data_IF_979870528485
#
_entry.id   IF_979870528485
#
_cell.length_a   1.000
_cell.length_b   1.000
_cell.length_c   1.000
_cell.angle_alpha   90.00
_cell.angle_beta   90.00
_cell.angle_gamma   90.00
#
_symmetry.space_group_name_H-M   'P 1'
#
loop_
_entity.id
_entity.type
_entity.pdbx_description
1 polymer ?
#
# COMPACT_ATOMS: atom_id res chain seq x y z
N UNK A 1 0.40 -18.15 2.88
CA UNK A 1 1.71 -19.47 2.98
C UNK A 1 2.71 -18.38 3.20
N UNK A 2 2.76 -18.63 4.63
CA UNK A 2 4.17 -18.28 6.07
C UNK A 2 4.97 -18.96 5.69
N UNK A 3 6.17 -18.76 5.15
CA UNK A 3 7.44 -19.07 5.52
C UNK A 3 8.30 -18.05 6.68
N UNK A 4 8.77 -18.05 7.22
CA UNK A 4 10.30 -17.44 8.19
C UNK A 4 10.38 -17.42 9.18
N UNK A 5 11.68 -18.04 9.65
CA UNK A 5 12.84 -17.10 10.46
C UNK A 5 13.74 -16.95 9.57
N UNK A 6 14.74 -15.90 10.08
CA UNK A 6 15.78 -15.76 9.11
C UNK A 6 16.46 -15.61 10.80
N UNK A 7 17.79 -15.77 10.03
CA UNK A 7 19.17 -14.89 10.49
C UNK A 7 20.11 -14.42 9.40
N UNK A 8 20.73 -13.19 9.45
CA UNK A 8 21.36 -12.86 7.84
C UNK A 8 22.69 -12.68 8.17
N UNK A 9 23.25 -14.17 8.26
CA UNK A 9 25.27 -13.97 8.50
C UNK A 9 25.68 -13.30 6.91
N UNK A 10 26.19 -12.36 6.92
CA UNK A 10 26.93 -12.31 5.52
C UNK A 10 28.47 -13.58 5.34
N UNK A 11 28.20 -14.82 5.15
CA UNK A 11 29.37 -15.54 4.74
C UNK A 11 29.63 -15.40 3.63
N UNK A 12 30.83 -14.68 3.28
CA UNK A 12 31.81 -14.43 2.55
C UNK A 12 30.83 -13.27 1.40
N UNK A 13 31.03 -14.23 0.09
CA UNK A 13 30.42 -13.30 -1.21
C UNK A 13 28.85 -13.36 -1.34
N UNK A 14 28.52 -14.45 -0.39
CA UNK A 14 26.86 -14.52 -0.36
C UNK A 14 25.97 -14.62 0.89
N UNK A 15 24.80 -13.77 0.45
CA UNK A 15 23.62 -13.65 1.59
C UNK A 15 22.96 -15.45 2.05
N UNK A 16 23.18 -15.83 3.15
CA UNK A 16 22.75 -16.83 4.06
C UNK A 16 21.39 -16.90 4.64
N UNK A 17 20.09 -17.42 4.00
CA UNK A 17 18.99 -17.90 4.61
C UNK A 17 18.73 -19.28 5.45
N UNK A 18 18.30 -19.18 6.54
CA UNK A 18 18.34 -20.33 7.11
C UNK A 18 16.50 -20.48 7.18
N UNK A 19 15.85 -21.45 6.54
CA UNK A 19 14.53 -21.81 6.33
C UNK A 19 13.75 -22.32 8.01
N UNK A 20 12.76 -22.21 7.99
CA UNK A 20 12.01 -22.62 9.02
C UNK A 20 12.71 -24.45 9.81
N UNK A 21 13.10 -25.64 8.42
CA UNK A 21 13.84 -26.60 8.47
C UNK A 21 14.84 -26.70 8.85
N UNK A 22 15.74 -25.40 9.08
CA UNK A 22 16.85 -25.33 9.21
C UNK A 22 17.71 -25.37 8.00
N UNK A 23 17.27 -25.65 6.83
CA UNK A 23 17.51 -26.06 5.45
C UNK A 23 18.61 -24.10 5.24
N UNK A 24 19.60 -24.26 4.68
CA UNK A 24 20.38 -23.20 4.33
C UNK A 24 20.40 -22.60 2.80
N UNK A 25 19.91 -21.72 2.58
CA UNK A 25 20.10 -21.45 1.35
C UNK A 25 21.23 -19.97 1.02
N UNK A 26 21.82 -20.16 0.18
CA UNK A 26 22.96 -19.04 -0.47
C UNK A 26 22.30 -18.28 -1.66
N UNK A 27 22.24 -16.82 -1.43
CA UNK A 27 22.06 -16.02 -2.62
C UNK A 27 23.00 -14.99 -2.60
N UNK A 28 23.02 -14.38 -4.00
CA UNK A 28 23.45 -13.32 -4.28
C UNK A 28 22.36 -11.82 -4.21
N UNK A 29 21.33 -12.27 -4.02
CA UNK A 29 20.49 -11.02 -3.61
C UNK A 29 19.14 -12.01 -3.17
N UNK A 30 18.49 -11.41 -1.44
CA UNK A 30 17.36 -11.16 -0.84
C UNK A 30 16.79 -10.29 -1.09
N UNK A 31 15.35 -10.57 -1.89
CA UNK A 31 14.14 -9.49 -1.60
C UNK A 31 13.40 -9.91 -0.14
N UNK A 32 13.16 -9.21 0.59
CA UNK A 32 12.18 -8.81 1.49
C UNK A 32 10.84 -8.36 1.36
N UNK A 33 9.98 -9.84 0.98
CA UNK A 33 8.47 -9.23 0.60
C UNK A 33 7.32 -9.90 1.48
N UNK A 34 8.13 -9.80 2.73
CA UNK A 34 7.31 -11.08 3.94
C UNK A 34 6.17 -10.12 5.05
N UNK A 35 5.86 -8.92 4.11
CA UNK A 35 4.69 -8.07 4.18
C UNK A 35 4.71 -7.27 5.78
N UNK A 36 3.15 -6.80 6.20
CA UNK A 36 3.89 -5.89 7.07
C UNK A 36 4.38 -6.56 8.05
N UNK A 37 4.43 -7.84 8.63
CA UNK A 37 5.15 -8.36 9.96
C UNK A 37 6.36 -8.82 9.49
N UNK A 38 7.30 -7.77 9.01
CA UNK A 38 8.42 -8.49 7.48
C UNK A 38 9.95 -8.18 8.80
N UNK A 39 10.28 -9.68 8.85
CA UNK A 39 11.49 -9.96 9.72
C UNK A 39 12.54 -9.42 8.66
N UNK A 40 12.40 -9.16 7.23
CA UNK A 40 13.42 -9.03 6.45
C UNK A 40 14.03 -6.85 6.64
N UNK A 41 12.43 -6.45 7.27
CA UNK A 41 12.54 -5.18 7.59
C UNK A 41 13.13 -5.00 9.58
N UNK A 42 13.21 -5.65 9.95
CA UNK A 42 13.96 -5.64 11.27
C UNK A 42 15.31 -5.59 11.31
N UNK A 43 15.34 -6.45 9.74
CA UNK A 43 17.18 -6.87 9.86
C UNK A 43 17.99 -6.05 9.11
N UNK A 44 17.21 -5.06 8.13
CA UNK A 44 17.19 -4.25 7.52
C UNK A 44 17.52 -3.22 8.81
N UNK A 45 16.85 -2.87 9.28
CA UNK A 45 16.88 -1.70 10.88
C UNK A 45 17.60 -1.93 11.54
N UNK A 46 17.73 -2.90 11.95
CA UNK A 46 18.20 -3.56 13.34
C UNK A 46 17.54 -3.57 14.16
N UNK A 47 16.30 -3.15 14.36
CA UNK A 47 15.23 -2.62 15.07
C UNK A 47 13.85 -2.94 14.60
N UNK A 48 12.65 -3.51 15.67
CA UNK A 48 11.47 -3.71 15.33
C UNK A 48 10.71 -2.10 14.92
N UNK A 49 10.55 -2.65 13.44
CA UNK A 49 9.56 -1.20 12.86
C UNK A 49 7.77 -1.73 13.38
N UNK A 50 8.01 -0.92 15.06
CA UNK A 50 6.13 -0.91 15.59
C UNK A 50 5.00 -0.02 14.61
N UNK A 51 4.63 -0.89 14.72
CA UNK A 51 3.02 0.28 14.62
C UNK A 51 2.82 1.10 15.68
N UNK A 52 2.35 2.61 15.17
CA UNK A 52 2.27 3.53 15.98
C UNK A 52 0.44 4.19 15.77
N UNK A 53 -0.05 4.92 16.63
CA UNK A 53 -1.53 5.39 16.46
C UNK A 53 -1.46 5.87 15.34
N UNK A 54 -2.98 5.71 14.72
CA UNK A 54 -2.90 6.52 12.96
C UNK A 54 -3.38 7.84 13.11
N UNK A 55 -3.34 8.79 12.37
CA UNK A 55 -3.25 10.48 13.01
C UNK A 55 -4.99 10.81 13.01
N UNK A 56 -5.92 9.78 12.37
CA UNK A 56 -7.53 10.31 11.84
C UNK A 56 -8.33 8.89 11.95
N UNK A 57 -8.16 7.80 11.56
CA UNK A 57 -8.82 6.85 11.68
C UNK A 57 -7.92 5.10 12.27
N UNK A 58 -8.67 4.49 13.16
CA UNK A 58 -7.62 3.98 13.96
C UNK A 58 -8.53 2.66 13.52
N UNK A 59 -10.05 2.67 12.83
CA UNK A 59 -10.29 1.78 12.87
C UNK A 59 -11.31 1.16 11.70
N UNK A 60 -11.38 0.01 10.55
CA UNK A 60 -12.84 0.14 9.78
C UNK A 60 -13.14 -0.94 9.36
N UNK A 61 -14.79 -1.09 9.25
CA UNK A 61 -14.85 -1.92 8.82
C UNK A 61 -15.08 -2.33 7.71
N UNK A 62 -15.51 -3.93 7.25
CA UNK A 62 -15.92 -3.90 5.46
C UNK A 62 -16.37 -5.27 5.44
N UNK A 63 -17.17 -5.14 4.88
CA UNK A 63 -18.64 -6.10 4.34
C UNK A 63 -19.01 -5.87 2.72
N UNK A 64 -19.20 -7.17 2.24
CA UNK A 64 -19.58 -7.06 0.17
C UNK A 64 -21.05 -7.36 0.91
N UNK A 65 -21.97 -6.72 -0.10
CA UNK A 65 -23.23 -7.17 -0.82
C UNK A 65 -23.49 -7.66 -2.27
N UNK A 66 -24.02 -8.71 -2.76
CA UNK A 66 -23.95 -9.00 -3.85
C UNK A 66 -25.12 -7.95 -4.29
N UNK A 67 -24.75 -7.54 -6.01
CA UNK A 67 -25.44 -6.90 -6.44
C UNK A 67 -26.78 -7.30 -6.82
N UNK A 68 -26.68 -8.64 -6.94
CA UNK A 68 -28.01 -9.46 -6.96
C UNK A 68 -29.29 -9.41 -5.71
N UNK A 69 -28.67 -9.32 -4.57
CA UNK A 69 -29.59 -9.16 -3.42
C UNK A 69 -30.15 -7.59 -2.93
N UNK A 70 -29.44 -6.70 -3.57
CA UNK A 70 -29.95 -5.03 -3.82
C UNK A 70 -31.36 -5.20 -4.77
N UNK A 71 -30.97 -5.77 -6.07
CA UNK A 71 -31.75 -5.77 -6.72
C UNK A 71 -33.35 -6.45 -6.76
N UNK A 72 -33.26 -7.29 -6.03
CA UNK A 72 -34.15 -8.23 -5.31
C UNK A 72 -35.37 -7.24 -4.48
N UNK A 73 -34.64 -6.11 -3.82
CA UNK A 73 -35.70 -5.32 -2.87
C UNK A 73 -36.06 -3.97 -3.64
N UNK A 74 -37.10 -3.77 -3.68
CA UNK A 74 -37.45 -2.81 -4.22
C UNK A 74 -37.02 -1.12 -3.84
N UNK A 75 -36.73 -1.36 -2.10
CA UNK A 75 -35.91 -0.38 -1.52
C UNK A 75 -34.35 -0.44 -1.68
N UNK A 76 -33.57 -0.91 -2.21
CA UNK A 76 -32.28 -1.12 -2.46
C UNK A 76 -32.05 -1.02 -3.75
N UNK A 77 -32.90 -1.70 -4.67
CA UNK A 77 -31.97 -1.70 -5.79
C UNK A 77 -31.63 -0.57 -6.59
N UNK A 78 -32.31 0.91 -6.38
CA UNK A 78 -31.42 1.61 -6.65
C UNK A 78 -30.27 1.90 -6.54
N UNK A 79 -29.20 1.25 -5.80
CA UNK A 79 -27.99 0.98 -5.32
C UNK A 79 -27.09 0.55 -6.69
N UNK A 80 -27.78 -0.19 -7.24
CA UNK A 80 -27.10 -1.25 -8.35
C UNK A 80 -26.98 0.09 -9.83
N UNK A 81 -28.31 1.11 -9.63
CA UNK A 81 -27.84 1.98 -11.07
C UNK A 81 -26.84 3.07 -10.91
N UNK A 82 -26.25 3.39 -11.77
CA UNK A 82 -25.01 4.24 -12.42
C UNK A 82 -23.92 3.94 -11.62
N UNK A 83 -23.71 2.51 -11.55
CA UNK A 83 -22.64 2.20 -10.29
C UNK A 83 -21.39 1.70 -10.67
N UNK A 84 -21.33 1.64 -12.58
CA UNK A 84 -20.37 1.06 -13.38
C UNK A 84 -19.21 1.38 -13.18
N UNK A 85 -17.74 1.13 -13.02
CA UNK A 85 -16.67 1.93 -13.18
C UNK A 85 -16.62 3.34 -11.78
N UNK A 86 -17.40 3.56 -10.76
CA UNK A 86 -17.78 4.57 -10.03
C UNK A 86 -17.15 3.83 -8.88
N UNK A 87 -16.87 4.89 -7.69
CA UNK A 87 -16.62 4.80 -6.37
C UNK A 87 -17.22 6.16 -5.52
N UNK A 88 -18.46 5.28 -4.73
CA UNK A 88 -19.17 6.21 -3.79
C UNK A 88 -18.32 7.06 -2.66
N UNK A 89 -17.89 7.73 -1.94
CA UNK A 89 -17.38 8.32 -1.09
C UNK A 89 -18.53 9.18 -0.25
N UNK A 90 -18.99 8.82 0.54
CA UNK A 90 -19.92 9.25 1.77
C UNK A 90 -18.71 9.90 3.27
N UNK A 91 -18.27 11.08 3.01
CA UNK A 91 -18.08 11.65 4.34
C UNK A 91 -18.82 12.53 5.39
N UNK A 92 -18.62 11.90 6.24
CA UNK A 92 -19.41 12.91 7.65
C UNK A 92 -17.86 13.36 8.13
N UNK A 93 -17.86 14.86 7.50
CA UNK A 93 -16.53 15.99 8.31
C UNK A 93 -16.44 16.10 9.62
N UNK A 94 -17.45 16.28 9.99
CA UNK A 94 -17.38 16.52 11.43
C UNK A 94 -17.41 15.41 12.81
N UNK A 95 -17.61 14.30 12.19
CA UNK A 95 -17.35 12.93 13.17
C UNK A 95 -16.27 12.45 12.66
N UNK A 96 -15.42 13.10 11.46
CA UNK A 96 -14.13 12.39 10.63
C UNK A 96 -14.82 10.88 10.00
N UNK A 97 -15.82 10.52 10.16
CA UNK A 97 -16.28 9.26 9.55
C UNK A 97 -16.30 9.28 8.18
N UNK A 98 -15.95 8.08 7.41
CA UNK A 98 -16.22 8.25 5.94
C UNK A 98 -16.70 6.50 5.51
N UNK A 99 -17.24 6.63 4.72
CA UNK A 99 -18.03 5.42 3.76
C UNK A 99 -17.59 5.38 2.37
N UNK A 100 -17.22 4.37 1.91
CA UNK A 100 -16.40 4.03 0.42
C UNK A 100 -17.53 2.55 -0.38
N UNK A 101 -18.20 3.07 -1.07
CA UNK A 101 -18.36 1.90 -1.71
C UNK A 101 -18.07 2.49 -2.91
N UNK A 102 -17.65 0.68 -3.60
CA UNK A 102 -17.47 0.35 -5.13
C UNK A 102 -17.58 -0.96 -6.10
N UNK A 103 -18.12 -1.01 -7.07
CA UNK A 103 -18.15 -2.84 -7.33
C UNK A 103 -16.65 -3.39 -7.46
N UNK A 104 -17.02 -4.44 -7.96
CA UNK A 104 -15.94 -5.68 -7.92
C UNK A 104 -16.74 -6.84 -9.19
N UNK A 105 -15.61 -7.19 -9.45
CA UNK A 105 -16.08 -8.73 -10.38
C UNK A 105 -17.16 -8.50 -11.24
N UNK A 106 -17.20 -7.36 -12.21
CA UNK A 106 -18.08 -6.33 -12.93
C UNK A 106 -19.17 -6.72 -12.72
N UNK A 107 -19.58 -5.73 -11.42
CA UNK A 107 -20.40 -5.36 -11.06
C UNK A 107 -21.31 -6.13 -10.23
N UNK A 108 -20.92 -7.35 -10.21
CA UNK A 108 -21.49 -8.44 -9.25
C UNK A 108 -21.61 -8.58 -7.46
N UNK A 109 -20.84 -8.05 -7.21
CA UNK A 109 -20.44 -7.51 -5.68
C UNK A 109 -20.19 -6.13 -5.42
N UNK A 110 -21.18 -5.48 -4.36
CA UNK A 110 -20.10 -4.26 -3.74
C UNK A 110 -19.77 -4.14 -2.92
N UNK A 111 -17.97 -3.93 -2.96
CA UNK A 111 -17.54 -3.46 -1.73
C UNK A 111 -17.50 -2.47 -0.84
N UNK A 112 -18.11 -2.34 0.52
CA UNK A 112 -17.88 -1.43 1.64
C UNK A 112 -16.92 -1.45 2.21
N UNK A 113 -16.37 -0.18 2.72
CA UNK A 113 -15.20 0.04 3.53
C UNK A 113 -15.57 0.88 4.85
N UNK A 114 -16.07 1.46 5.43
CA UNK A 114 -16.04 2.19 6.39
C UNK A 114 -15.58 2.48 7.59
N UNK A 115 -14.75 3.97 7.59
CA UNK A 115 -14.08 4.05 8.50
C UNK A 115 -14.01 5.25 9.43
N UNK A 116 -13.50 4.90 10.50
CA UNK A 116 -14.01 6.15 11.49
C UNK A 116 -12.41 6.18 12.79
N UNK A 117 -12.79 6.69 13.60
CA UNK A 117 -11.98 6.25 15.07
C UNK A 117 -12.65 6.09 15.94
N UNK A 118 -12.25 5.34 16.63
CA UNK A 118 -12.74 4.66 17.78
C UNK A 118 -12.03 4.51 19.14
N UNK A 119 -12.58 5.56 19.60
CA UNK A 119 -11.54 5.55 21.00
C UNK A 119 -11.62 4.29 21.97
N UNK A 120 -12.22 3.24 21.51
CA UNK A 120 -12.26 1.77 23.06
C UNK A 120 -11.29 0.96 21.78
N UNK A 121 -10.83 1.56 20.97
CA UNK A 121 -9.47 0.50 20.48
C UNK A 121 -8.33 1.19 21.06
N UNK A 122 -7.57 -0.80 22.01
CA UNK A 122 -6.71 -0.15 22.41
C UNK A 122 -5.40 0.08 21.57
N UNK A 123 -4.38 0.83 22.22
CA UNK A 123 -3.11 1.68 21.78
C UNK A 123 -2.08 0.19 21.22
N UNK A 124 -2.41 -1.07 21.68
CA UNK A 124 -1.75 -2.43 22.07
C UNK A 124 -2.59 -3.62 20.57
N UNK A 125 -3.55 -2.86 20.12
CA UNK A 125 -4.34 -3.86 19.14
C UNK A 125 -3.18 -4.55 18.39
N UNK A 126 -3.77 -5.42 18.26
CA UNK A 126 -2.75 -6.39 16.71
C UNK A 126 -3.85 -6.73 15.30
N UNK A 127 -2.79 -6.57 14.25
CA UNK A 127 -2.83 -6.31 13.01
C UNK A 127 -4.11 -7.64 12.63
N UNK A 128 -4.05 -8.67 13.19
CA UNK A 128 -4.68 -9.84 13.26
C UNK A 128 -6.09 -10.23 13.73
N UNK A 129 -6.50 -8.69 14.36
CA UNK A 129 -7.40 -8.97 15.49
C UNK A 129 -8.92 -8.64 13.87
N UNK A 130 -8.83 -9.40 12.99
CA UNK A 130 -10.38 -9.41 12.25
C UNK A 130 -11.41 -9.76 13.57
N UNK A 131 -12.30 -9.47 13.71
CA UNK A 131 -13.57 -9.79 14.40
C UNK A 131 -14.00 -9.71 13.22
N UNK A 132 -15.42 -10.92 13.51
CA UNK A 132 -16.34 -10.76 12.44
C UNK A 132 -17.14 -10.38 13.28
N UNK A 133 -18.20 -9.10 13.13
CA UNK A 133 -19.25 -8.13 13.37
C UNK A 133 -20.69 -8.41 13.46
N UNK A 134 -21.31 -8.17 14.34
CA UNK A 134 -22.94 -8.16 13.40
C UNK A 134 -23.24 -6.95 12.86
N UNK A 135 -23.72 -6.56 11.79
CA UNK A 135 -24.17 -5.91 10.81
C UNK A 135 -24.83 -4.97 11.19
N UNK A 136 -25.70 -5.35 12.69
CA UNK A 136 -26.21 -4.15 13.67
C UNK A 136 -25.33 -3.17 14.28
N UNK A 137 -23.95 -3.60 14.36
CA UNK A 137 -22.66 -2.77 15.11
C UNK A 137 -22.19 -2.14 13.66
N UNK A 138 -22.66 -1.48 12.72
CA UNK A 138 -22.33 -1.34 11.79
C UNK A 138 -23.15 0.30 11.41
N UNK A 139 -24.47 -0.71 11.79
CA UNK A 139 -25.84 -0.19 11.39
C UNK A 139 -26.05 1.03 12.38
N UNK A 140 -26.05 0.52 14.22
CA UNK A 140 -25.20 1.68 14.70
C UNK A 140 -24.59 2.73 14.86
N UNK A 141 -23.33 2.62 14.26
CA UNK A 141 -22.38 3.50 13.78
C UNK A 141 -22.65 4.59 13.34
N UNK A 142 -23.42 4.14 11.85
CA UNK A 142 -23.40 4.93 11.60
C UNK A 142 -24.98 5.35 11.21
N UNK A 143 -25.85 5.07 12.31
CA UNK A 143 -27.17 5.41 12.43
C UNK A 143 -28.14 7.04 12.22
N UNK A 144 -27.19 7.69 11.98
CA UNK A 144 -27.13 8.91 11.67
C UNK A 144 -27.16 9.49 10.17
N UNK A 145 -26.41 8.52 9.33
CA UNK A 145 -26.53 8.21 8.24
C UNK A 145 -28.05 7.99 7.35
N UNK A 146 -27.90 8.71 5.86
CA UNK A 146 -29.30 8.86 5.40
C UNK A 146 -29.34 7.31 5.17
N UNK A 147 -30.92 7.30 5.41
CA UNK A 147 -31.84 5.94 5.78
C UNK A 147 -32.13 5.08 4.52
N UNK A 148 -31.96 5.17 3.54
CA UNK A 148 -31.88 4.86 2.46
C UNK A 148 -30.42 3.67 1.98
N UNK A 149 -29.21 4.65 2.26
CA UNK A 149 -27.95 3.72 2.58
C UNK A 149 -28.16 3.14 3.68
N UNK A 150 -28.54 2.78 4.71
CA UNK A 150 -28.72 2.35 5.95
C UNK A 150 -29.45 0.58 5.77
N UNK A 151 -30.37 1.00 4.85
CA UNK A 151 -30.86 -0.11 3.93
C UNK A 151 -30.45 -0.67 3.36
N UNK A 152 -29.33 -0.24 2.66
CA UNK A 152 -28.43 -1.31 1.55
C UNK A 152 -27.31 -1.75 2.84
N UNK A 153 -26.79 -0.87 3.46
CA UNK A 153 -25.89 -1.53 4.52
C UNK A 153 -26.47 -2.69 5.18
N UNK A 154 -27.69 -2.76 5.47
CA UNK A 154 -28.37 -3.99 6.35
C UNK A 154 -28.35 -5.19 5.54
N UNK A 155 -28.51 -4.90 3.74
CA UNK A 155 -28.57 -6.15 3.40
C UNK A 155 -27.10 -7.13 3.39
N UNK A 156 -26.04 -6.55 4.32
CA UNK A 156 -25.36 -7.33 4.53
C UNK A 156 -24.90 -8.75 5.02
N UNK A 157 -24.25 -9.29 5.00
CA UNK A 157 -24.54 -10.89 5.79
C UNK A 157 -23.95 -10.98 6.88
N UNK A 158 -22.56 -9.95 6.94
CA UNK A 158 -21.05 -10.62 7.93
C UNK A 158 -20.60 -9.05 7.66
N UNK A 159 -19.46 -8.52 8.05
CA UNK A 159 -19.08 -7.47 8.54
C UNK A 159 -17.83 -7.59 9.01
N UNK A 160 -16.38 -7.11 9.25
CA UNK A 160 -15.74 -7.29 9.67
C UNK A 160 -15.05 -5.96 10.18
N UNK A 161 -14.12 -6.00 11.30
CA UNK A 161 -14.10 -4.93 11.94
C UNK A 161 -12.35 -5.09 11.54
N UNK A 162 -11.21 -3.81 11.44
CA UNK A 162 -10.28 -3.90 11.38
C UNK A 162 -8.92 -3.27 12.10
N UNK A 163 -8.45 -3.04 12.95
CA UNK A 163 -7.78 -2.26 13.28
C UNK A 163 -6.66 -1.37 11.70
N UNK A 164 -6.73 -0.19 12.07
CA UNK A 164 -5.79 0.95 10.87
C UNK A 164 -4.49 1.22 11.95
N UNK A 165 -3.41 0.27 11.60
CA UNK A 165 -2.20 0.78 12.26
C UNK A 165 -1.02 1.23 11.30
N UNK A 166 -0.87 2.52 11.51
CA UNK A 166 0.30 2.98 10.60
C UNK A 166 1.56 2.89 11.35
N UNK A 167 2.64 2.42 10.61
CA UNK A 167 3.68 2.54 10.52
C UNK A 167 4.68 3.87 9.96
N UNK A 168 5.43 4.26 10.63
CA UNK A 168 6.44 5.65 9.75
C UNK A 168 7.21 5.47 8.65
N UNK A 169 7.79 6.08 7.62
CA UNK A 169 8.23 5.65 6.53
C UNK A 169 9.94 5.26 7.33
N UNK A 170 10.55 4.19 7.12
CA UNK A 170 11.79 3.44 7.50
C UNK A 170 12.71 4.61 6.62
N UNK A 171 14.30 4.69 7.40
CA UNK A 171 14.98 5.50 6.49
C UNK A 171 15.72 4.94 5.91
N UNK A 172 15.63 3.23 5.35
CA UNK A 172 16.91 3.19 4.60
C UNK A 172 15.80 1.62 4.06
N UNK A 173 16.29 0.85 2.77
CA UNK A 173 15.43 0.29 2.29
C UNK A 173 15.94 -1.21 2.28
N UNK A 174 17.45 -1.11 2.51
CA UNK A 174 18.12 -2.29 2.51
C UNK A 174 19.28 -2.26 3.04
N UNK A 175 20.05 -3.72 3.18
CA UNK A 175 21.36 -3.68 4.05
C UNK A 175 22.24 -4.80 3.36
N UNK A 176 22.88 -4.22 2.94
CA UNK A 176 24.26 -5.41 2.17
C UNK A 176 23.29 -5.74 0.85
N UNK A 177 22.84 -6.98 0.79
CA UNK A 177 22.31 -7.54 -0.51
C UNK A 177 21.06 -8.02 0.02
N UNK A 178 20.08 -7.55 1.17
CA UNK A 178 18.74 -7.58 1.15
C UNK A 178 18.07 -6.16 1.15
N UNK A 179 17.38 -6.43 -0.10
CA UNK A 179 16.01 -4.99 0.01
C UNK A 179 14.72 -5.25 0.23
N UNK A 180 14.51 -4.56 0.56
CA UNK A 180 12.84 -4.52 0.88
C UNK A 180 12.07 -4.20 -0.28
N UNK A 181 10.50 -4.72 -0.39
CA UNK A 181 9.61 -4.28 -1.21
C UNK A 181 8.19 -4.37 -0.41
N UNK A 182 7.16 -3.73 -1.10
CA UNK A 182 6.06 -3.96 -0.43
C UNK A 182 5.41 -3.35 1.21
N UNK A 183 4.39 -4.17 1.26
CA UNK A 183 4.23 -4.03 3.45
C UNK A 183 5.68 -4.19 4.28
N UNK A 184 6.76 -4.83 3.41
CA UNK A 184 7.57 -4.89 4.56
C UNK A 184 8.90 -3.59 4.32
N UNK A 185 8.31 -2.64 3.63
CA UNK A 185 8.93 -1.20 3.36
C UNK A 185 7.68 -0.19 3.87
N UNK A 186 6.79 -0.18 2.85
CA UNK A 186 6.18 1.12 3.45
C UNK A 186 4.77 0.86 3.52
N UNK A 187 3.95 -0.19 4.27
CA UNK A 187 2.77 -0.55 4.83
C UNK A 187 2.59 0.64 4.91
N UNK A 188 0.93 0.99 4.38
CA UNK A 188 0.22 2.12 4.36
C UNK A 188 -1.23 1.67 4.89
N UNK A 189 -1.82 2.38 5.24
CA UNK A 189 -3.54 3.06 5.31
C UNK A 189 -4.07 3.01 4.26
N UNK A 190 -5.33 2.13 3.79
CA UNK A 190 -5.87 1.74 2.95
C UNK A 190 -6.78 3.07 1.92
N UNK A 191 -6.88 4.83 2.74
CA UNK A 191 -7.54 5.40 2.68
C UNK A 191 -7.15 6.13 0.84
N UNK A 192 -6.18 5.74 0.10
CA UNK A 192 -5.82 6.25 -0.93
C UNK A 192 -5.82 4.70 -2.35
N UNK A 193 -5.94 3.79 -1.47
CA UNK A 193 -5.61 1.97 -2.12
C UNK A 193 -4.56 2.02 -2.97
N UNK A 194 -3.32 2.66 -2.13
CA UNK A 194 -2.29 2.45 -3.05
C UNK A 194 -1.02 1.54 -2.53
N UNK A 195 -1.56 0.53 -1.70
CA UNK A 195 -0.49 -0.01 -0.84
C UNK A 195 0.46 -1.21 -2.17
N UNK A 196 -0.84 -1.68 -2.63
CA UNK A 196 -0.33 -2.84 -3.81
C UNK A 196 -0.22 -1.77 -5.10
N UNK A 197 -0.23 -0.57 -5.71
CA UNK A 197 0.22 -0.16 -6.34
C UNK A 197 1.79 0.03 -6.11
N UNK A 198 2.52 0.55 -4.93
CA UNK A 198 3.31 0.86 -5.09
C UNK A 198 4.20 -0.40 -4.73
N UNK A 199 3.72 -1.45 -4.11
CA UNK A 199 4.59 -2.97 -4.49
C UNK A 199 4.57 -3.49 -6.02
N UNK A 200 3.74 -2.86 -6.53
CA UNK A 200 4.03 -3.61 -8.19
C UNK A 200 5.23 -1.93 -8.52
N UNK A 201 5.10 -1.03 -8.46
CA UNK A 201 6.36 -0.01 -8.35
C UNK A 201 7.18 -0.12 -8.17
N UNK A 202 7.56 -1.17 -6.74
CA UNK A 202 8.75 -1.72 -6.20
C UNK A 202 9.37 -2.66 -7.48
N UNK A 203 8.46 -3.87 -7.58
CA UNK A 203 8.65 -4.80 -8.48
C UNK A 203 9.54 -4.66 -9.65
N UNK A 204 8.49 -3.39 -10.15
CA UNK A 204 8.56 -2.79 -11.77
C UNK A 204 10.29 -2.41 -11.42
N UNK A 205 10.39 -1.28 -10.89
CA UNK A 205 11.98 -0.64 -10.31
C UNK A 205 13.22 -1.27 -10.17
N UNK A 206 12.98 -2.58 -9.41
CA UNK A 206 13.65 -3.85 -8.99
C UNK A 206 14.17 -4.42 -9.87
N UNK A 207 13.30 -4.51 -10.88
CA UNK A 207 13.43 -5.56 -12.37
C UNK A 207 14.32 -4.43 -12.98
N UNK A 208 14.20 -3.12 -13.29
CA UNK A 208 14.76 -2.57 -13.88
C UNK A 208 16.48 -2.16 -13.28
N UNK A 209 16.88 -1.91 -12.08
CA UNK A 209 17.58 -1.37 -11.48
C UNK A 209 18.61 -2.46 -11.77
N UNK A 210 18.03 -3.94 -11.13
CA UNK A 210 19.06 -5.00 -11.26
C UNK A 210 19.33 -5.55 -12.70
N UNK A 211 18.53 -5.42 -14.21
CA UNK A 211 18.95 -5.24 -15.22
C UNK A 211 20.34 -5.45 -15.48
N UNK A 212 21.10 -6.65 -16.03
CA UNK A 212 22.55 -6.69 -16.46
C UNK A 212 23.13 -6.81 -14.96
N UNK A 213 22.78 -6.90 -13.82
CA UNK A 213 23.86 -6.88 -12.94
C UNK A 213 24.50 -8.20 -13.10
N UNK A 214 25.69 -8.21 -12.64
CA UNK A 214 27.35 -8.74 -12.82
C UNK A 214 27.98 -8.65 -11.51
N UNK A 215 28.25 -8.51 -10.53
CA UNK A 215 28.76 -8.70 -9.16
C UNK A 215 27.75 -8.37 -8.00
N UNK A 216 28.85 -8.54 -6.63
CA UNK A 216 28.03 -8.49 -5.50
C UNK A 216 28.07 -6.65 -5.47
N UNK A 217 29.28 -6.33 -5.72
CA UNK A 217 29.56 -5.02 -5.34
C UNK A 217 28.26 -4.12 -6.39
N UNK A 218 28.02 -4.62 -7.76
CA UNK A 218 27.38 -3.82 -8.50
C UNK A 218 25.54 -4.03 -7.62
N UNK A 219 25.52 -5.51 -7.76
CA UNK A 219 23.77 -5.79 -6.64
C UNK A 219 23.66 -4.42 -5.60
N UNK A 220 25.02 -4.15 -4.96
CA UNK A 220 24.66 -3.47 -3.64
C UNK A 220 24.67 -2.04 -3.99
N UNK A 221 24.98 -1.77 -5.07
CA UNK A 221 24.67 0.01 -5.98
C UNK A 221 23.73 -0.15 -6.62
N UNK A 222 23.37 -1.19 -7.15
CA UNK A 222 21.97 -0.75 -7.42
C UNK A 222 20.57 -0.91 -6.34
N UNK A 223 20.81 -1.66 -5.37
CA UNK A 223 19.87 -1.88 -4.56
C UNK A 223 19.62 -0.15 -3.62
N UNK A 224 20.98 0.65 -3.99
CA UNK A 224 21.10 1.82 -3.47
C UNK A 224 20.33 2.70 -4.40
N UNK A 225 20.49 2.40 -5.79
CA UNK A 225 20.07 3.16 -6.66
C UNK A 225 18.41 3.07 -6.31
N UNK A 226 17.69 1.65 -6.27
CA UNK A 226 15.88 1.10 -6.12
C UNK A 226 15.87 2.31 -4.53
N UNK A 227 16.85 2.07 -3.81
CA UNK A 227 16.27 3.22 -2.21
C UNK A 227 16.31 4.71 -2.30
N UNK A 228 17.13 5.11 -3.76
CA UNK A 228 17.25 6.12 -4.00
C UNK A 228 15.70 6.67 -4.51
N UNK A 229 15.54 5.98 -5.51
CA UNK A 229 14.27 5.47 -6.48
C UNK A 229 12.88 5.71 -5.83
N UNK A 230 13.19 4.88 -4.81
CA UNK A 230 11.70 4.31 -4.41
C UNK A 230 11.16 5.06 -2.82
N UNK A 231 12.22 5.07 -2.14
CA UNK A 231 11.91 5.01 -0.71
C UNK A 231 11.42 6.63 -0.26
N UNK A 232 11.77 7.87 -1.36
CA UNK A 232 11.05 9.25 -1.19
C UNK A 232 9.24 9.19 -1.40
N UNK A 233 9.25 8.38 -3.21
CA UNK A 233 7.91 8.45 -3.35
C UNK A 233 7.07 7.59 -2.91
N UNK A 234 7.61 6.26 -2.03
CA UNK A 234 6.52 5.53 -1.64
C UNK A 234 6.68 6.36 0.23
N UNK A 235 7.21 6.60 0.59
CA UNK A 235 7.28 7.43 2.16
C UNK A 235 6.40 8.79 1.92
N UNK A 236 6.29 9.29 0.98
CA UNK A 236 5.55 10.34 0.71
C UNK A 236 3.70 9.66 0.39
N UNK A 237 3.78 8.25 -0.83
CA UNK A 237 2.38 7.94 -0.82
C UNK A 237 1.82 7.20 1.08
N UNK A 238 2.73 6.61 1.78
CA UNK A 238 2.53 6.00 2.97
C UNK A 238 1.79 7.61 3.93
N UNK A 239 2.33 8.41 4.00
CA UNK A 239 1.99 9.58 4.71
C UNK A 239 1.04 10.09 4.32
N UNK A 240 0.68 10.28 2.83
CA UNK A 240 -0.76 10.78 2.20
C UNK A 240 -1.77 9.95 2.73
N UNK A 241 -1.39 8.55 2.37
CA UNK A 241 -2.48 7.25 3.16
C UNK A 241 -2.62 7.42 4.15
N UNK A 242 -2.52 8.16 4.99
CA UNK A 242 -2.75 7.94 6.35
C UNK A 242 -4.07 8.61 6.69
N UNK A 243 -4.26 9.76 5.79
CA UNK A 243 -5.48 10.65 5.70
C UNK A 243 -6.59 10.22 4.34
N UNK A 244 -7.41 10.83 4.53
CA UNK A 244 -8.20 10.91 2.95
C UNK A 244 -7.70 11.94 2.15
N UNK A 245 -7.64 11.65 1.05
CA UNK A 245 -7.45 13.05 0.08
C UNK A 245 -8.28 14.08 0.17
N UNK A 246 -8.81 14.12 0.35
CA UNK A 246 -9.02 15.48 1.33
C UNK A 246 -8.89 16.08 2.00
N UNK A 247 -8.21 15.57 2.84
CA UNK A 247 -7.50 15.98 4.29
C UNK A 247 -6.04 15.73 4.17
N UNK A 248 -5.25 16.02 3.27
CA UNK A 248 -4.00 15.70 2.47
C UNK A 248 -3.09 17.51 3.16
N UNK A 249 -3.92 17.88 3.34
CA UNK A 249 -3.24 19.58 4.36
C UNK A 249 -2.71 19.08 5.87
N UNK A 250 -3.51 17.73 6.12
CA UNK A 250 -3.25 17.73 7.67
C UNK A 250 -1.96 16.97 7.70
N UNK A 251 -1.05 16.68 6.72
CA UNK A 251 -0.07 15.62 6.34
C UNK A 251 1.16 16.22 5.63
N UNK A 252 0.94 17.49 5.59
CA UNK A 252 1.68 18.37 4.36
C UNK A 252 3.19 19.01 5.22
N UNK A 253 3.20 19.10 6.46
CA UNK A 253 4.44 19.18 7.70
C UNK A 253 5.11 17.78 7.39
N UNK A 254 4.94 16.63 7.02
CA UNK A 254 5.25 14.74 7.51
C UNK A 254 5.91 14.91 5.77
N UNK A 255 5.71 15.59 4.77
CA UNK A 255 5.81 14.72 3.46
C UNK A 255 7.90 16.17 2.95
N UNK A 256 7.43 17.10 4.08
CA UNK A 256 8.52 17.64 3.63
C UNK A 256 10.24 17.10 3.84
N UNK A 257 10.38 16.05 4.54
CA UNK A 257 11.89 14.93 4.50
C UNK A 257 11.60 14.57 3.06
N UNK A 258 10.88 14.51 2.19
CA UNK A 258 10.65 13.06 1.39
C UNK A 258 10.44 13.46 -0.44
N UNK A 259 10.08 15.67 0.01
CA UNK A 259 9.13 16.08 -1.58
C UNK A 259 10.07 17.43 -0.96
N UNK A 260 10.48 18.14 -2.24
CA UNK A 260 10.48 19.57 -2.39
C UNK A 260 9.30 20.41 -2.00
N UNK A 261 9.51 21.41 -1.25
CA UNK A 261 8.63 22.27 -1.33
C UNK A 261 7.04 22.32 -2.24
N UNK A 262 8.04 22.76 -3.30
CA UNK A 262 6.72 22.92 -4.52
C UNK A 262 6.19 21.60 -4.90
N UNK A 263 6.68 20.71 -4.74
CA UNK A 263 6.29 19.26 -5.30
C UNK A 263 5.37 18.73 -4.59
N UNK A 264 4.73 19.52 -2.90
CA UNK A 264 4.34 19.08 -1.75
C UNK A 264 2.70 19.12 -2.37
N UNK A 265 1.64 17.91 -2.89
CA UNK A 265 0.38 17.87 -2.89
C UNK A 265 -0.30 18.61 -2.03
N UNK A 266 -1.13 19.90 -2.52
CA UNK A 266 -1.69 20.52 -1.31
C UNK A 266 -3.09 20.76 -1.76
N UNK A 267 -3.55 19.83 -3.48
CA UNK A 267 -5.49 19.55 -3.40
C UNK A 267 -5.63 18.60 -3.85
N UNK A 268 -6.51 18.09 -3.77
CA UNK A 268 -7.45 16.71 -4.25
C UNK A 268 -6.37 16.20 -5.39
N UNK A 269 -6.97 17.04 -6.77
CA UNK A 269 -6.45 16.90 -8.14
C UNK A 269 -4.43 16.71 -8.08
N UNK A 270 -3.32 17.49 -7.54
CA UNK A 270 -2.08 17.76 -7.22
C UNK A 270 -2.06 15.89 -6.55
N UNK A 271 -2.78 15.93 -5.44
CA UNK A 271 -2.34 14.59 -5.17
C UNK A 271 -3.07 12.91 -5.81
N UNK A 272 -4.09 12.90 -6.60
CA UNK A 272 -4.37 11.89 -7.77
C UNK A 272 -2.79 12.28 -8.53
N UNK A 273 -2.98 12.92 -9.06
CA UNK A 273 -1.60 13.35 -10.31
C UNK A 273 -0.14 12.92 -9.77
N UNK A 274 0.32 13.11 -8.63
CA UNK A 274 1.11 12.45 -7.76
C UNK A 274 1.35 11.29 -7.71
N UNK A 275 -0.20 10.88 -7.19
CA UNK A 275 0.24 9.38 -7.03
C UNK A 275 -0.41 8.43 -8.40
N UNK A 276 -1.30 8.71 -9.49
CA UNK A 276 -1.16 7.66 -10.06
C UNK A 276 -0.64 8.30 -11.82
N UNK A 277 -0.04 9.45 -11.88
CA UNK A 277 0.92 10.08 -12.98
C UNK A 277 2.37 9.80 -13.35
N UNK A 278 2.62 9.26 -11.60
CA UNK A 278 4.29 8.39 -11.80
C UNK A 278 4.74 7.53 -13.06
N UNK A 279 5.72 8.27 -13.95
CA UNK A 279 6.47 7.03 -14.39
C UNK A 279 7.52 6.54 -13.50
N UNK A 280 7.68 5.09 -13.08
CA UNK A 280 8.34 4.17 -12.74
C UNK A 280 8.98 3.77 -13.43
N UNK A 281 9.37 4.10 -14.84
CA UNK A 281 10.36 3.40 -15.56
C UNK A 281 10.96 4.41 -15.78
N UNK A 282 10.66 5.59 -16.20
CA UNK A 282 11.31 6.92 -16.56
C UNK A 282 12.35 7.17 -15.26
N UNK A 283 11.76 7.28 -14.33
CA UNK A 283 12.59 7.44 -12.95
C UNK A 283 13.57 6.54 -12.63
N UNK A 284 13.37 5.16 -12.47
CA UNK A 284 14.23 3.88 -12.98
C UNK A 284 15.27 3.75 -13.93
N UNK A 285 14.96 4.39 -14.99
CA UNK A 285 16.02 4.15 -16.17
C UNK A 285 16.37 5.28 -16.16
N UNK A 286 16.13 6.71 -15.87
CA UNK A 286 17.21 7.86 -15.45
C UNK A 286 17.94 7.49 -14.74
N UNK A 287 17.47 7.19 -13.38
CA UNK A 287 18.60 6.73 -12.16
C UNK A 287 19.41 5.82 -12.77
N UNK A 288 19.71 4.70 -13.36
CA UNK A 288 20.37 3.99 -13.72
C UNK A 288 20.99 4.67 -14.78
N UNK A 289 20.66 5.78 -15.71
CA UNK A 289 21.59 6.82 -17.33
C UNK A 289 22.37 7.22 -16.11
N UNK A 290 22.33 8.11 -14.57
CA UNK A 290 23.51 8.67 -13.62
C UNK A 290 24.17 7.56 -13.21
N UNK A 291 24.05 6.42 -13.36
CA UNK A 291 25.09 5.37 -12.68
C UNK A 291 25.60 4.42 -13.73
N UNK A 292 25.13 4.72 -14.95
CA UNK A 292 26.06 3.77 -16.16
C UNK A 292 25.46 4.75 -17.55
N UNK A 293 26.47 5.94 -17.73
CA UNK A 293 25.80 6.47 -18.82
C UNK A 293 25.29 5.23 -20.09
N UNK A 294 25.88 3.89 -20.49
CA UNK A 294 25.46 3.28 -21.03
C UNK A 294 24.50 2.20 -20.86
N UNK A 295 23.99 2.26 -19.98
CA UNK A 295 22.83 1.69 -19.26
C UNK A 295 21.53 1.92 -20.64
N UNK A 296 21.07 0.72 -20.64
CA UNK A 296 19.75 0.54 -22.00
C UNK A 296 19.20 -0.60 -21.56
N UNK A 297 17.60 -0.25 -21.09
CA UNK A 297 16.86 -1.61 -21.48
C UNK A 297 16.69 -2.25 -22.92
N UNK A 298 16.98 -3.86 -22.81
CA UNK A 298 16.62 -3.93 -24.22
C UNK A 298 15.30 -4.27 -24.89
N UNK A 299 15.05 -3.91 -25.94
CA UNK A 299 13.94 -4.29 -26.63
C UNK A 299 12.52 -5.14 -26.30
N UNK A 300 13.02 -5.83 -25.54
CA UNK A 300 12.52 -7.21 -25.22
C UNK A 300 12.29 -7.13 -23.44
N UNK A 301 12.64 -6.48 -22.57
CA UNK A 301 12.26 -6.62 -21.46
C UNK A 301 11.18 -6.26 -20.92
N UNK A 302 10.07 -5.45 -21.90
CA UNK A 302 8.83 -5.66 -21.80
C UNK A 302 8.07 -6.86 -22.62
N UNK A 303 7.18 -7.89 -22.44
CA UNK A 303 6.46 -8.92 -23.29
C UNK A 303 6.03 -7.99 -24.30
N UNK A 304 5.24 -6.65 -24.17
CA UNK A 304 4.38 -6.12 -24.86
C UNK A 304 4.34 -4.78 -24.78
N UNK A 305 3.96 -3.83 -25.47
CA UNK A 305 3.97 -2.68 -25.26
C UNK A 305 3.53 -2.07 -24.22
N UNK A 306 3.87 -1.44 -23.61
CA UNK A 306 3.57 -0.83 -22.30
C UNK A 306 3.17 0.72 -22.49
N UNK A 307 2.08 1.03 -21.85
CA UNK A 307 1.18 2.63 -21.63
C UNK A 307 2.09 2.93 -20.59
N UNK A 308 3.23 4.30 -20.81
CA UNK A 308 3.40 5.25 -20.10
C UNK A 308 5.05 4.86 -19.77
N UNK A 309 5.44 3.80 -20.94
CA UNK A 309 6.76 3.74 -21.00
C UNK A 309 7.46 4.43 -22.25
N UNK A 310 8.51 5.50 -22.13
CA UNK A 310 8.60 5.93 -22.88
C UNK A 310 9.39 5.52 -24.15
N UNK A 311 9.03 5.84 -25.94
CA UNK A 311 9.36 4.55 -26.82
C UNK A 311 11.10 4.87 -26.85
N UNK A 312 11.29 3.85 -27.32
CA UNK A 312 13.18 3.56 -27.00
C UNK A 312 13.60 4.52 -27.87
N UNK A 313 14.12 5.33 -28.43
CA UNK A 313 14.65 6.23 -29.39
C UNK A 313 15.44 5.42 -30.54
#
# INVERSE_FOLDING_TARGET
MTFFFFFFFSAGSKSLLTLKDGQQVLADLVIGADGVHSKASQEVLGYSNKAVGPLAANCCYRFLIPAETLEQDAETRFWNKDCQGWARLMPDNDSKRRLVAYTCRNDTIHNFVAIFYDQHVPPDMREDWQANIPVSEVLDRFADYNPGLLKVIGKAKEAKRWPLLYRPPIPFWHRARLGLVGDAAHPMLPHMGQGGAQGLEDGLVMGIVMHGASSVKDIEARLAIYDKVRRNRASAVQILSNVGMDQAELVAQHLRPYLDSDDIPSDPLQVLRFTYGYNAVDAATKAMKEYDAGFELPPDFFQSEVVGVPPAE
#
